data_IF_504515662691
#
_entry.id   IF_504515662691
#
_cell.length_a   1.000
_cell.length_b   1.000
_cell.length_c   1.000
_cell.angle_alpha   90.00
_cell.angle_beta   90.00
_cell.angle_gamma   90.00
#
_symmetry.space_group_name_H-M   'P 1'
#
loop_
_entity.id
_entity.type
_entity.pdbx_description
1 polymer ?
#
# COMPACT_ATOMS: atom_id res chain seq x y z
N UNK A 1 11.48 -23.38 -9.23
CA UNK A 1 10.21 -23.71 -8.49
C UNK A 1 9.71 -21.89 -8.46
N UNK A 2 8.83 -21.87 -9.37
CA UNK A 2 7.71 -20.19 -9.57
C UNK A 2 6.39 -21.63 -9.79
N UNK A 3 5.34 -21.56 -8.95
CA UNK A 3 4.42 -21.89 -8.90
C UNK A 3 3.28 -20.86 -7.93
N UNK A 4 2.79 -19.87 -8.92
CA UNK A 4 1.39 -19.26 -8.37
C UNK A 4 1.05 -18.83 -9.65
N UNK A 5 -0.54 -19.03 -9.64
CA UNK A 5 -1.33 -18.82 -11.01
C UNK A 5 -1.30 -17.39 -10.97
N UNK A 6 -1.08 -16.50 -11.44
CA UNK A 6 -1.02 -14.57 -11.46
C UNK A 6 -2.38 -14.18 -11.98
N UNK A 7 -3.40 -14.71 -11.33
CA UNK A 7 -4.68 -13.86 -11.49
C UNK A 7 -3.95 -12.27 -11.10
N UNK A 8 -3.87 -11.34 -11.58
CA UNK A 8 -4.08 -10.15 -11.43
C UNK A 8 -4.81 -9.44 -10.39
N UNK A 9 -4.35 -8.85 -9.27
CA UNK A 9 -4.53 -8.28 -8.01
C UNK A 9 -5.02 -7.14 -8.79
N UNK A 10 -6.31 -6.30 -7.73
CA UNK A 10 -7.17 -5.30 -8.38
C UNK A 10 -6.41 -4.58 -7.88
N UNK A 11 -5.61 -4.90 -6.69
CA UNK A 11 -4.53 -3.51 -6.45
C UNK A 11 -3.37 -3.11 -7.28
N UNK A 12 -3.04 -4.36 -8.54
CA UNK A 12 -2.06 -3.70 -9.45
C UNK A 12 -2.84 -2.75 -10.16
N UNK A 13 -3.68 -2.17 -10.35
CA UNK A 13 -3.87 -0.79 -11.23
C UNK A 13 -3.43 0.10 -10.37
N UNK A 14 -4.45 -0.09 -9.17
CA UNK A 14 -4.08 1.38 -8.42
C UNK A 14 -3.22 1.45 -8.29
N UNK A 15 -1.93 0.70 -8.05
CA UNK A 15 -0.37 0.55 -7.54
C UNK A 15 0.70 1.45 -8.64
N UNK A 16 0.11 0.95 -9.60
CA UNK A 16 0.83 1.47 -10.94
C UNK A 16 0.28 3.03 -11.41
N UNK A 17 -1.38 3.43 -10.87
CA UNK A 17 -1.47 4.84 -10.93
C UNK A 17 -1.32 5.58 -10.16
N UNK A 18 -0.66 4.78 -8.63
CA UNK A 18 -0.28 5.50 -7.44
C UNK A 18 1.31 5.71 -7.88
N UNK A 19 1.96 5.40 -8.88
CA UNK A 19 3.36 5.54 -9.24
C UNK A 19 3.46 6.23 -9.94
N UNK A 20 2.14 6.87 -10.65
CA UNK A 20 2.07 7.96 -12.20
C UNK A 20 1.89 9.29 -10.80
N UNK A 21 1.33 8.91 -10.07
CA UNK A 21 0.33 10.14 -9.67
C UNK A 21 2.03 11.04 -8.74
N UNK A 22 2.42 10.16 -8.20
CA UNK A 22 3.48 10.05 -7.27
C UNK A 22 4.66 11.22 -8.11
N UNK A 23 4.58 11.10 -9.59
CA UNK A 23 5.36 11.94 -10.27
C UNK A 23 4.65 13.06 -10.42
N UNK A 24 3.39 13.98 -10.40
CA UNK A 24 2.86 15.12 -10.42
C UNK A 24 3.09 16.17 -8.96
N UNK A 25 2.78 16.94 -9.25
CA UNK A 25 2.92 17.86 -8.45
C UNK A 25 2.12 18.00 -6.35
N UNK A 26 1.42 17.47 -7.18
CA UNK A 26 0.13 17.07 -5.58
C UNK A 26 0.80 15.70 -5.07
N UNK A 27 1.20 14.74 -6.01
CA UNK A 27 2.15 13.67 -5.57
C UNK A 27 3.47 13.99 -4.50
N UNK A 28 3.89 15.02 -5.35
CA UNK A 28 5.32 15.43 -4.62
C UNK A 28 4.91 16.05 -3.31
N UNK A 29 3.70 16.60 -3.23
CA UNK A 29 2.88 17.22 -2.01
C UNK A 29 2.99 16.04 -0.94
N UNK A 30 2.37 14.78 -1.30
CA UNK A 30 2.04 14.03 -0.63
C UNK A 30 3.28 13.56 -0.30
N UNK A 31 4.11 13.00 -0.97
CA UNK A 31 5.83 12.75 -0.35
C UNK A 31 6.59 13.30 0.64
N UNK A 32 6.56 14.97 0.21
CA UNK A 32 6.61 15.62 1.39
C UNK A 32 6.19 15.59 2.47
N UNK A 33 4.94 15.12 2.69
CA UNK A 33 4.20 15.18 4.00
C UNK A 33 4.06 14.20 5.00
N UNK A 34 4.65 12.84 4.14
CA UNK A 34 4.49 11.86 4.96
C UNK A 34 5.90 11.34 4.97
N UNK A 35 6.79 11.28 4.12
CA UNK A 35 8.02 11.14 4.66
C UNK A 35 8.31 9.75 4.35
N UNK A 36 7.64 8.51 4.64
CA UNK A 36 7.88 7.29 5.54
C UNK A 36 8.02 5.97 3.96
N UNK A 37 8.76 5.21 4.27
CA UNK A 37 8.53 3.69 3.13
C UNK A 37 7.77 2.64 3.65
N UNK A 38 6.84 2.53 2.65
CA UNK A 38 6.12 1.08 3.61
C UNK A 38 6.14 0.03 2.66
N UNK A 39 6.54 -1.04 3.22
CA UNK A 39 6.04 -2.35 2.69
C UNK A 39 4.75 -2.70 2.60
N UNK A 40 3.95 -3.40 1.18
CA UNK A 40 2.73 -3.70 1.44
C UNK A 40 2.75 -4.80 1.05
N UNK A 41 2.29 -5.77 2.07
CA UNK A 41 1.75 -7.16 1.94
C UNK A 41 0.19 -7.59 1.23
N UNK A 42 0.09 -8.11 0.10
CA UNK A 42 -0.86 -7.94 -0.43
C UNK A 42 -1.41 -9.45 -1.07
N UNK A 43 -2.58 -10.13 -0.06
CA UNK A 43 -2.59 -11.44 0.24
C UNK A 43 -3.86 -11.57 -0.74
N UNK A 44 -3.98 -12.26 -2.20
CA UNK A 44 -5.41 -12.77 -2.69
C UNK A 44 -6.64 -12.64 -2.02
N UNK A 45 -6.55 -13.35 -0.57
CA UNK A 45 -7.69 -14.04 -0.37
C UNK A 45 -7.32 -14.33 1.21
N UNK A 46 -6.66 -15.14 1.71
CA UNK A 46 -5.87 -14.93 3.79
C UNK A 46 -4.63 -14.26 3.49
N UNK A 47 -4.59 -12.94 4.60
CA UNK A 47 -3.61 -12.16 4.52
C UNK A 47 -2.21 -13.43 5.30
N UNK A 48 -1.13 -13.22 5.13
CA UNK A 48 -0.09 -14.33 4.98
C UNK A 48 0.00 -15.45 4.03
N UNK A 49 -0.62 -15.45 2.70
CA UNK A 49 -0.19 -16.45 2.05
C UNK A 49 -1.27 -16.47 0.70
N UNK A 50 0.27 -16.30 0.01
CA UNK A 50 0.45 -15.92 -1.80
C UNK A 50 0.50 -14.75 -1.81
N UNK A 51 1.22 -13.95 -0.93
CA UNK A 51 1.74 -12.28 -1.05
C UNK A 51 2.44 -11.91 -1.92
N UNK A 52 1.79 -11.05 -2.29
CA UNK A 52 2.55 -9.81 -3.38
C UNK A 52 2.74 -8.75 -2.75
N UNK A 53 3.86 -8.62 -2.74
CA UNK A 53 5.00 -7.60 -1.87
C UNK A 53 4.97 -6.36 -2.90
N UNK A 54 4.96 -5.28 -2.78
CA UNK A 54 4.92 -3.65 -2.96
C UNK A 54 5.72 -3.08 -2.01
N UNK A 55 6.52 -2.01 -2.52
CA UNK A 55 7.33 -1.20 -1.57
C UNK A 55 6.61 0.35 -2.20
N UNK A 56 6.20 0.85 -1.16
CA UNK A 56 5.82 2.68 -1.34
C UNK A 56 6.97 3.51 -0.67
N UNK A 57 7.77 4.08 -1.40
CA UNK A 57 9.05 4.64 -0.67
C UNK A 57 8.54 6.24 -1.42
N UNK A 58 7.99 6.70 -0.05
CA UNK A 58 7.51 8.21 0.12
C UNK A 58 8.44 9.29 0.36
N UNK A 59 9.96 8.58 0.39
CA UNK A 59 10.91 9.62 0.59
C UNK A 59 11.40 9.50 -1.16
N UNK A 60 11.12 8.88 -1.40
CA UNK A 60 11.73 8.92 -3.05
C UNK A 60 10.44 9.36 -4.33
N UNK A 61 9.38 9.15 -3.79
CA UNK A 61 7.97 9.50 -4.46
C UNK A 61 7.87 8.12 -5.51
N UNK A 62 8.66 6.57 -5.32
CA UNK A 62 8.40 5.28 -6.22
C UNK A 62 7.74 4.42 -5.84
N UNK A 63 6.74 3.78 -6.42
CA UNK A 63 6.48 2.75 -6.16
C UNK A 63 7.03 1.53 -7.10
N UNK A 64 7.43 0.24 -6.32
CA UNK A 64 8.00 -0.78 -6.82
C UNK A 64 7.51 -2.10 -6.56
N UNK A 65 7.09 -3.20 -7.35
CA UNK A 65 6.74 -4.81 -7.00
C UNK A 65 8.12 -5.35 -6.23
N UNK A 66 7.82 -6.20 -5.34
CA UNK A 66 9.25 -6.72 -4.58
C UNK A 66 9.09 -6.05 -2.88
N UNK A 67 9.72 -6.78 -2.20
CA UNK A 67 10.20 -5.95 -0.93
C UNK A 67 11.19 -4.98 -0.99
N UNK A 68 10.66 -4.45 0.17
CA UNK A 68 12.03 -3.12 0.43
C UNK A 68 13.72 -3.08 0.40
N UNK A 69 14.62 -3.05 -0.65
CA UNK A 69 16.14 -3.69 -0.83
C UNK A 69 16.56 -2.92 0.30
N UNK A 70 16.41 -1.42 0.55
CA UNK A 70 16.81 -0.68 0.90
C UNK A 70 17.21 -0.37 2.76
N UNK A 71 17.01 -1.70 3.42
CA UNK A 71 17.29 -2.24 4.50
C UNK A 71 15.44 -2.33 5.19
N UNK A 72 15.32 -1.65 6.80
CA UNK A 72 14.07 -1.71 7.11
C UNK A 72 12.86 -0.59 6.13
N UNK A 73 11.76 -1.15 6.50
CA UNK A 73 10.68 -0.66 5.96
C UNK A 73 10.31 0.49 7.21
N UNK A 74 9.86 1.46 7.64
CA UNK A 74 9.13 2.24 8.52
C UNK A 74 7.78 1.34 9.53
N UNK A 75 7.25 1.03 8.01
CA UNK A 75 6.04 0.27 8.22
C UNK A 75 5.62 -0.84 7.29
N UNK A 76 5.41 -2.15 7.84
CA UNK A 76 5.00 -3.65 6.71
C UNK A 76 3.32 -3.37 7.21
N UNK A 77 2.83 -3.30 6.07
CA UNK A 77 1.27 -3.61 5.84
C UNK A 77 0.95 -4.99 5.55
N UNK A 78 -0.56 -5.78 5.73
CA UNK A 78 -0.87 -6.96 5.23
C UNK A 78 -2.24 -6.60 5.39
N UNK A 79 -2.84 -6.72 4.29
CA UNK A 79 -4.24 -7.41 4.02
C UNK A 79 -4.63 -7.87 2.46
N UNK A 80 -5.93 -8.39 2.90
CA UNK A 80 -6.31 -9.07 1.42
C UNK A 80 -6.18 -7.86 0.29
N UNK A 81 -6.64 -8.51 -0.99
CA UNK A 81 -6.35 -7.10 -1.74
C UNK A 81 -7.91 -6.48 -2.06
N UNK A 82 -8.29 -7.28 -1.79
CA UNK A 82 -10.13 -6.59 -1.65
C UNK A 82 -10.29 -5.24 -0.53
N UNK A 83 -9.43 -5.64 0.71
CA UNK A 83 -9.47 -4.63 1.62
C UNK A 83 -8.66 -3.35 1.74
N UNK A 84 -7.19 -3.07 1.19
CA UNK A 84 -6.74 -2.69 0.67
C UNK A 84 -7.02 -1.71 -0.42
N UNK A 85 -7.92 -2.64 -1.50
CA UNK A 85 -8.82 -1.41 -2.48
C UNK A 85 -9.55 -0.27 -1.48
N UNK A 86 -10.70 -1.15 -1.05
CA UNK A 86 -11.12 -0.10 0.27
C UNK A 86 -10.59 0.46 1.19
N UNK A 87 -9.77 0.78 2.03
CA UNK A 87 -8.65 1.21 2.56
C UNK A 87 -8.12 2.44 1.43
N UNK A 88 -7.67 2.35 0.35
CA UNK A 88 -7.13 3.35 -0.49
C UNK A 88 -7.94 4.10 -1.15
N UNK A 89 -9.52 3.34 -1.46
CA UNK A 89 -10.60 4.07 -1.87
C UNK A 89 -11.25 4.91 -1.08
N UNK A 90 -10.83 5.35 0.64
CA UNK A 90 -11.43 5.76 1.46
C UNK A 90 -12.72 5.25 1.97
N UNK A 91 -13.01 3.78 0.96
CA UNK A 91 -14.66 3.03 1.85
C UNK A 91 -13.94 1.99 3.13
N UNK A 92 -13.03 2.15 3.60
CA UNK A 92 -12.74 1.55 4.83
C UNK A 92 -11.87 2.53 5.55
N UNK A 93 -12.40 2.56 7.02
CA UNK A 93 -10.94 3.06 7.88
C UNK A 93 -9.96 2.31 8.13
N UNK A 94 -8.69 2.71 7.83
CA UNK A 94 -7.36 1.43 8.25
C UNK A 94 -8.04 1.31 9.64
N UNK A 95 -8.20 1.91 10.90
CA UNK A 95 -8.41 1.97 12.11
C UNK A 95 -8.49 0.63 12.60
N UNK A 96 -9.64 0.82 11.65
CA UNK A 96 -10.98 0.08 12.19
C UNK A 96 -10.94 -1.58 11.14
N UNK A 97 -10.27 -1.56 10.11
CA UNK A 97 -9.58 -2.57 9.32
C UNK A 97 -8.31 -3.34 10.05
N UNK A 98 -7.33 -2.43 11.09
CA UNK A 98 -6.61 -3.01 11.95
C UNK A 98 -7.50 -3.75 13.29
N UNK A 99 -8.04 -3.17 13.67
CA UNK A 99 -8.92 -3.98 15.05
C UNK A 99 -9.36 -4.89 14.71
N UNK A 100 -10.04 -5.18 13.36
CA UNK A 100 -10.60 -7.04 13.20
C UNK A 100 -9.99 -7.54 12.50
N UNK A 101 -8.37 -7.23 12.03
CA UNK A 101 -7.46 -8.44 11.95
C UNK A 101 -7.56 -8.08 10.24
N UNK A 102 -7.84 -7.19 9.57
CA UNK A 102 -8.16 -7.26 8.08
C UNK A 102 -6.70 -6.65 7.38
N UNK A 103 -5.97 -5.63 8.36
CA UNK A 103 -5.09 -5.13 8.16
C UNK A 103 -3.96 -5.81 9.89
N UNK A 104 -2.94 -5.77 8.98
CA UNK A 104 -1.71 -6.36 10.10
C UNK A 104 -0.50 -5.11 9.90
N UNK A 105 0.00 -4.88 11.13
CA UNK A 105 1.21 -4.01 10.88
C UNK A 105 2.12 -4.14 11.46
N UNK A 106 3.13 -4.45 11.10
CA UNK A 106 4.77 -4.88 11.98
C UNK A 106 5.74 -3.15 11.32
N UNK A 107 6.50 -2.93 12.62
CA UNK A 107 7.63 -1.26 12.18
C UNK A 107 6.37 -0.60 13.25
N UNK A 108 6.78 0.42 12.83
CA UNK A 108 6.00 2.10 13.23
C UNK A 108 4.30 2.03 13.44
N UNK A 109 4.31 1.78 14.42
CA UNK A 109 2.40 2.43 14.10
C UNK A 109 2.01 3.78 13.99
N UNK A 110 2.86 4.62 14.59
CA UNK A 110 3.26 6.45 13.73
C UNK A 110 3.32 6.38 12.51
N UNK A 111 3.88 5.62 12.03
CA UNK A 111 3.91 5.26 10.73
C UNK A 111 2.85 4.93 9.90
N UNK A 112 2.66 3.81 10.08
CA UNK A 112 1.38 2.83 9.65
C UNK A 112 -0.03 4.09 9.96
N UNK A 113 -0.48 4.65 10.80
CA UNK A 113 -1.22 5.73 11.17
C UNK A 113 -1.38 6.84 9.63
N UNK A 114 -0.08 7.13 9.34
CA UNK A 114 0.17 8.34 8.42
C UNK A 114 -0.27 7.41 6.56
N UNK A 115 -0.19 6.23 6.56
CA UNK A 115 -0.52 5.92 5.69
C UNK A 115 -2.35 5.55 5.31
N UNK A 116 -2.51 7.10 4.78
CA UNK A 116 -4.19 7.42 4.94
C UNK A 116 -4.53 7.31 3.02
N UNK A 117 -5.87 7.34 2.69
CA UNK A 117 -6.22 7.41 1.28
C UNK A 117 -5.63 8.35 1.21
N UNK A 118 -5.37 9.46 1.08
CA UNK A 118 -4.92 11.05 0.77
C UNK A 118 -3.70 10.76 0.04
N UNK A 119 -3.00 9.55 0.68
CA UNK A 119 -1.40 8.77 -0.44
C UNK A 119 -2.07 8.38 -1.99
N UNK A 120 -3.25 8.24 -2.17
CA UNK A 120 -3.43 7.60 -3.37
C UNK A 120 -4.44 8.59 -4.16
N UNK A 121 -4.22 8.65 -5.67
CA UNK A 121 -4.90 9.71 -6.64
C UNK A 121 -6.27 9.40 -5.92
N UNK A 122 -6.99 10.73 -5.61
CA UNK A 122 -8.57 10.56 -5.67
C UNK A 122 -8.97 10.23 -7.11
N UNK A 123 -10.01 9.24 -6.36
CA UNK A 123 -11.16 8.88 -7.69
C UNK A 123 -11.30 9.74 -8.74
N UNK A 124 -11.14 9.53 -9.66
CA UNK A 124 -12.27 10.40 -10.83
C UNK A 124 -13.61 10.28 -10.45
N UNK A 125 -14.51 11.44 -9.75
CA UNK A 125 -15.60 11.04 -9.80
C UNK A 125 -16.55 10.21 -10.82
N UNK A 126 -16.91 8.89 -10.74
CA UNK A 126 -17.64 8.09 -12.02
C UNK A 126 -18.52 8.58 -12.14
#
# INVERSE_FOLDING_TARGET
>A
MANSTDSPLKSDALLEQLKQYLTTDAGKQVVKNIGHVYQINISPKKIGTDEVVYTIDLKKGEVTKGPYEGGKPDATLSFQDEDFIKIALGKMNPQMAFLRGALKIKGSISAAQKFTPDIFPKPAKL
#
